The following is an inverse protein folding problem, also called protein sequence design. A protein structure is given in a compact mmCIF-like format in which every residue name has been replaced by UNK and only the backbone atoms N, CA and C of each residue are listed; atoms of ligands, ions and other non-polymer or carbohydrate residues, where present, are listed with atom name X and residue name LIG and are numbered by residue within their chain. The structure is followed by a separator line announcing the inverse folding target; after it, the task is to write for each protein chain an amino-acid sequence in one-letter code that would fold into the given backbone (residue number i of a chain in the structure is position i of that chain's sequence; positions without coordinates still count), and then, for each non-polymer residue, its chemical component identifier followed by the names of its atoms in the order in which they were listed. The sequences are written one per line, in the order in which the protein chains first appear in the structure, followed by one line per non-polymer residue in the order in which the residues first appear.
data_IF_886196371635
#
_entry.id   IF_886196371635
#
_cell.length_a   1.000
_cell.length_b   1.000
_cell.length_c   1.000
_cell.angle_alpha   90.00
_cell.angle_beta   90.00
_cell.angle_gamma   90.00
#
_symmetry.space_group_name_H-M   'P 1'
#
loop_
_entity.id
_entity.type
_entity.pdbx_description
1 polymer ?
#
# COMPACT_ATOMS: atom_id res chain seq x y z
N UNK A 1 23.45 14.93 -13.19
CA UNK A 1 23.42 13.59 -12.23
C UNK A 1 24.03 13.95 -11.19
N UNK A 2 22.95 14.22 -9.81
CA UNK A 2 23.75 14.74 -8.36
C UNK A 2 23.72 13.25 -7.89
N UNK A 3 25.01 13.38 -7.35
CA UNK A 3 25.59 12.23 -7.01
C UNK A 3 24.35 11.75 -5.48
N UNK A 4 23.58 10.61 -5.20
CA UNK A 4 22.42 9.63 -4.46
C UNK A 4 23.88 9.50 -3.07
N UNK A 5 24.25 10.14 -2.78
CA UNK A 5 25.22 9.90 -1.33
C UNK A 5 24.46 10.75 -0.43
N UNK A 6 23.75 10.10 0.73
CA UNK A 6 23.17 10.54 2.05
C UNK A 6 21.97 10.51 2.20
N UNK A 7 21.07 9.57 2.84
CA UNK A 7 20.45 9.98 3.84
C UNK A 7 20.67 8.81 5.13
N UNK A 8 21.00 7.84 4.33
CA UNK A 8 21.34 6.93 5.47
C UNK A 8 22.24 6.45 6.85
N UNK A 9 23.20 7.49 6.60
CA UNK A 9 23.99 7.66 7.52
C UNK A 9 23.78 8.53 8.86
N UNK A 10 22.93 9.13 8.70
CA UNK A 10 22.21 9.32 10.30
C UNK A 10 21.12 8.64 10.96
N UNK A 11 20.71 7.16 10.28
CA UNK A 11 20.31 6.23 11.32
C UNK A 11 21.11 6.07 12.52
N UNK A 12 22.28 6.20 12.70
CA UNK A 12 22.82 5.99 13.88
C UNK A 12 23.14 7.02 14.83
N UNK A 13 22.52 8.09 14.37
CA UNK A 13 22.76 9.05 15.07
C UNK A 13 21.67 9.16 16.20
N UNK A 14 22.40 9.98 17.83
CA UNK A 14 21.78 10.21 18.98
C UNK A 14 20.43 10.74 18.91
N UNK A 15 19.25 10.39 19.71
CA UNK A 15 18.18 11.65 19.47
C UNK A 15 18.51 12.99 19.82
N UNK A 16 19.84 13.62 20.41
CA UNK A 16 20.27 14.77 20.74
C UNK A 16 20.62 15.24 18.84
N UNK A 17 21.77 14.78 18.23
CA UNK A 17 22.18 14.95 16.69
C UNK A 17 21.13 15.18 16.28
N UNK A 18 19.88 13.98 16.15
CA UNK A 18 18.28 14.61 15.26
C UNK A 18 18.00 15.86 15.52
N UNK A 19 17.74 16.46 16.74
CA UNK A 19 17.32 17.84 16.96
C UNK A 19 18.30 18.70 16.52
N UNK A 20 19.68 18.62 16.97
CA UNK A 20 20.65 19.78 16.45
C UNK A 20 20.46 19.72 15.29
N UNK A 21 20.17 18.58 14.45
CA UNK A 21 19.81 18.93 12.67
C UNK A 21 18.54 19.59 12.36
N UNK A 22 17.87 19.26 13.09
CA UNK A 22 16.55 20.44 12.78
C UNK A 22 16.71 21.56 13.10
N UNK A 23 17.71 21.98 14.25
CA UNK A 23 17.51 23.67 14.81
C UNK A 23 18.67 24.03 13.13
N UNK A 24 19.87 23.51 13.15
CA UNK A 24 20.08 23.71 11.80
C UNK A 24 19.61 24.01 10.79
N UNK A 25 18.67 24.03 10.27
CA UNK A 25 17.62 23.99 9.33
C UNK A 25 18.32 25.49 8.33
N UNK A 26 17.51 25.87 7.51
CA UNK A 26 16.09 25.70 6.95
C UNK A 26 15.72 24.44 5.96
N UNK A 27 14.61 24.02 6.55
CA UNK A 27 14.02 23.25 5.50
C UNK A 27 12.60 23.79 4.89
N UNK A 28 12.82 22.94 3.64
CA UNK A 28 11.45 23.39 2.80
C UNK A 28 9.90 22.86 2.98
N UNK A 29 10.06 21.96 3.53
CA UNK A 29 8.90 21.18 4.08
C UNK A 29 9.12 20.50 5.43
N UNK A 30 7.58 21.07 6.21
CA UNK A 30 8.20 20.41 7.68
C UNK A 30 6.27 19.11 7.40
N UNK A 31 6.80 18.14 7.81
CA UNK A 31 5.88 17.04 7.75
C UNK A 31 5.20 16.64 9.22
N UNK A 32 4.18 16.56 9.78
CA UNK A 32 3.73 16.65 11.06
C UNK A 32 2.55 14.95 11.15
N UNK A 33 3.55 13.78 11.74
CA UNK A 33 3.17 12.75 11.69
C UNK A 33 3.75 11.66 11.28
N UNK A 34 4.46 10.74 11.29
CA UNK A 34 5.27 9.28 10.91
C UNK A 34 4.03 8.47 10.43
N UNK A 35 3.08 8.53 10.10
CA UNK A 35 2.01 7.19 9.49
C UNK A 35 2.24 6.90 8.07
N UNK A 36 1.64 6.31 7.41
CA UNK A 36 1.72 6.09 6.19
C UNK A 36 1.52 7.05 5.20
N UNK A 37 0.78 8.33 5.51
CA UNK A 37 0.59 9.10 4.77
C UNK A 37 2.40 10.31 4.77
N UNK A 38 2.07 10.19 5.93
CA UNK A 38 3.42 11.30 6.19
C UNK A 38 4.86 10.92 5.63
N UNK A 39 5.10 9.24 5.69
CA UNK A 39 5.89 8.77 5.33
C UNK A 39 5.97 9.21 3.47
N UNK A 40 5.03 8.89 2.77
CA UNK A 40 4.73 8.92 1.43
C UNK A 40 5.06 10.62 1.13
N UNK A 41 4.53 11.66 1.69
CA UNK A 41 4.84 13.41 1.31
C UNK A 41 6.08 13.47 1.73
N UNK A 42 7.11 12.58 2.66
CA UNK A 42 8.34 13.20 3.02
C UNK A 42 9.36 12.74 1.65
N UNK A 43 8.77 11.06 1.21
CA UNK A 43 9.75 9.78 0.57
C UNK A 43 9.51 11.10 -1.06
N UNK A 44 8.23 11.95 -0.97
CA UNK A 44 7.92 12.62 -2.41
C UNK A 44 8.79 13.59 -2.55
N UNK A 45 8.41 14.40 -1.48
CA UNK A 45 9.09 15.74 -1.30
C UNK A 45 10.97 15.65 -1.65
N UNK A 46 11.14 14.54 -0.59
CA UNK A 46 12.56 14.35 -0.81
C UNK A 46 13.18 13.85 -2.09
N UNK A 47 12.68 13.18 -2.93
CA UNK A 47 12.59 12.75 -4.14
C UNK A 47 12.76 13.66 -5.30
N UNK A 48 11.98 14.89 -4.68
CA UNK A 48 12.13 15.95 -5.72
C UNK A 48 12.97 17.10 -5.19
N UNK A 49 14.37 16.57 -4.51
CA UNK A 49 15.07 17.24 -3.62
C UNK A 49 15.14 18.23 -3.03
N UNK A 50 13.34 18.53 -2.07
CA UNK A 50 13.37 18.98 -1.00
C UNK A 50 14.08 18.62 0.29
N UNK A 51 14.47 19.17 1.39
CA UNK A 51 15.01 19.45 2.78
C UNK A 51 13.71 19.26 3.01
N UNK A 52 13.53 17.96 3.93
CA UNK A 52 12.39 17.36 4.37
C UNK A 52 12.87 17.33 5.97
N UNK A 53 11.82 18.01 7.25
CA UNK A 53 11.57 17.35 8.11
C UNK A 53 10.87 16.81 8.50
N UNK A 54 10.80 15.67 9.20
CA UNK A 54 9.33 14.56 9.82
C UNK A 54 9.52 14.20 11.06
N UNK A 55 8.63 15.01 11.37
CA UNK A 55 8.35 14.65 13.07
C UNK A 55 6.90 13.42 13.51
N UNK A 56 7.20 13.09 14.44
CA UNK A 56 6.35 12.28 15.10
C UNK A 56 6.06 12.09 16.81
N UNK A 57 5.27 12.14 17.22
CA UNK A 57 4.68 12.48 18.49
C UNK A 57 5.25 11.34 19.42
N UNK A 58 5.17 10.00 18.49
CA UNK A 58 5.36 8.84 19.46
C UNK A 58 6.41 8.24 18.86
N UNK A 59 5.63 7.28 18.43
CA UNK A 59 6.53 6.25 16.94
C UNK A 59 6.57 6.24 16.01
N UNK A 60 6.47 5.67 14.83
CA UNK A 60 6.27 5.78 13.07
C UNK A 60 5.50 4.65 12.96
N UNK A 61 4.50 4.79 12.59
CA UNK A 61 3.15 4.11 12.07
C UNK A 61 2.14 3.71 13.39
N UNK A 62 2.54 4.29 14.56
CA UNK A 62 1.69 3.68 15.68
C UNK A 62 0.57 3.84 15.62
N UNK A 63 -0.10 4.96 14.69
CA UNK A 63 -1.40 5.32 15.08
C UNK A 63 -2.61 4.42 13.67
N UNK A 64 -3.16 4.53 13.05
CA UNK A 64 -3.82 4.24 12.25
C UNK A 64 -3.11 3.39 10.87
N UNK A 65 -1.86 3.87 10.72
CA UNK A 65 -0.87 3.09 9.94
C UNK A 65 -1.05 0.99 10.44
N UNK A 66 -1.17 1.23 12.05
CA UNK A 66 -0.41 -0.85 12.29
C UNK A 66 -1.80 -0.82 12.67
N UNK A 67 -2.73 -0.45 12.74
CA UNK A 67 -3.92 -0.54 13.44
C UNK A 67 -5.25 -0.76 12.63
N UNK A 68 -5.16 -1.19 10.70
CA UNK A 68 -5.64 -1.42 10.04
C UNK A 68 -5.37 -3.37 9.74
N UNK A 69 -6.47 -3.59 8.70
CA UNK A 69 -6.43 -5.05 8.63
C UNK A 69 -4.99 -5.12 7.76
N UNK A 70 -4.07 -4.35 7.68
CA UNK A 70 -2.70 -4.93 6.80
C UNK A 70 -3.03 -5.52 5.66
N UNK A 71 -4.29 -5.66 5.03
CA UNK A 71 -4.48 -5.82 3.58
C UNK A 71 -4.43 -4.80 2.48
N UNK A 72 -3.50 -4.67 1.89
CA UNK A 72 -3.72 -4.21 0.18
C UNK A 72 -4.73 -4.65 -0.50
N UNK A 73 -5.91 -3.86 -0.64
CA UNK A 73 -6.67 -4.41 -1.69
C UNK A 73 -6.45 -3.90 -3.07
N UNK A 74 -6.53 -3.96 -3.91
CA UNK A 74 -6.60 -3.54 -5.11
C UNK A 74 -8.09 -2.78 -6.46
N UNK A 75 -8.92 -1.81 -4.98
CA UNK A 75 -9.77 -1.36 -4.89
C UNK A 75 -11.23 -2.07 -6.00
N UNK A 76 -11.03 -3.51 -5.40
CA UNK A 76 -12.36 -4.34 -5.64
C UNK A 76 -13.81 -4.03 -5.02
N UNK A 77 -13.87 -2.83 -3.72
CA UNK A 77 -14.79 -1.98 -3.36
C UNK A 77 -15.44 -0.88 -4.29
N UNK A 78 -14.67 -0.59 -4.89
CA UNK A 78 -15.14 0.83 -5.97
C UNK A 78 -15.84 -0.22 -7.06
N UNK A 79 -15.26 -1.70 -6.88
CA UNK A 79 -16.26 -1.85 -8.01
C UNK A 79 -17.77 -1.63 -8.76
N UNK A 80 -18.57 -1.70 -7.40
CA UNK A 80 -19.67 -1.67 -7.74
C UNK A 80 -20.50 -0.24 -7.63
N UNK A 81 -19.30 1.27 -7.30
CA UNK A 81 -20.05 2.31 -7.25
C UNK A 81 -19.26 2.66 -8.56
N UNK A 82 -18.77 2.11 -9.85
CA UNK A 82 -18.75 2.21 -10.89
C UNK A 82 -17.33 2.99 -11.31
N UNK A 83 -16.62 2.98 -10.56
CA UNK A 83 -15.20 3.94 -10.53
C UNK A 83 -14.28 3.02 -11.33
N UNK A 84 -13.93 2.74 -12.00
CA UNK A 84 -13.22 2.30 -13.02
C UNK A 84 -11.52 2.70 -13.05
N UNK A 85 -12.00 3.58 -12.97
CA UNK A 85 -10.62 4.71 -12.77
C UNK A 85 -9.53 4.20 -11.44
N UNK A 86 -10.37 4.75 -10.52
CA UNK A 86 -10.05 4.42 -8.92
C UNK A 86 -9.26 2.64 -8.74
N UNK A 87 -10.39 1.97 -9.44
CA UNK A 87 -10.00 0.36 -9.33
C UNK A 87 -8.25 -0.03 -10.27
N UNK A 88 -8.32 1.04 -11.29
CA UNK A 88 -7.25 0.61 -12.25
C UNK A 88 -6.13 1.63 -11.42
N UNK A 89 -6.08 2.70 -11.10
CA UNK A 89 -5.01 3.05 -9.87
C UNK A 89 -4.45 2.63 -8.57
N UNK A 90 -5.66 1.94 -7.78
CA UNK A 90 -5.48 0.90 -6.14
C UNK A 90 -5.01 0.02 -6.97
N UNK A 91 -5.12 -0.52 -8.28
CA UNK A 91 -4.53 -1.97 -8.72
C UNK A 91 -2.92 -1.68 -9.35
N UNK A 92 -2.75 -0.20 -9.93
CA UNK A 92 -1.22 0.05 -10.09
C UNK A 92 -0.56 0.17 -8.70
N UNK A 93 -0.93 0.71 -7.70
CA UNK A 93 -0.33 1.49 -6.64
C UNK A 93 0.18 -0.17 -5.87
N UNK A 94 -1.07 -1.01 -5.99
CA UNK A 94 -0.91 -2.15 -5.32
C UNK A 94 0.91 -2.84 -5.78
N UNK A 95 0.68 -2.87 -7.20
CA UNK A 95 1.78 -3.82 -7.69
C UNK A 95 3.34 -2.78 -7.42
N UNK A 96 3.27 -2.10 -7.54
CA UNK A 96 4.57 -0.88 -7.21
C UNK A 96 4.84 -1.02 -5.56
N UNK A 97 3.63 -1.31 -5.02
CA UNK A 97 4.04 -1.81 -3.29
C UNK A 97 4.92 -3.09 -3.24
N UNK A 98 3.79 -3.78 -3.74
CA UNK A 98 4.89 -5.18 -4.29
C UNK A 98 6.08 -5.38 -4.69
N UNK A 99 6.73 -4.58 -5.54
CA UNK A 99 7.63 -4.91 -6.00
C UNK A 99 8.22 -4.17 -5.32
N UNK A 100 8.32 -2.87 -4.68
CA UNK A 100 9.39 -2.24 -3.61
C UNK A 100 9.56 -3.28 -2.14
N UNK A 101 8.51 -4.03 -1.55
CA UNK A 101 8.60 -4.41 -0.13
C UNK A 101 7.90 -5.83 -0.61
N UNK A 102 8.47 -6.98 -1.53
CA UNK A 102 7.89 -8.31 -1.63
C UNK A 102 8.44 -8.82 -0.60
N UNK A 103 8.92 -8.75 0.41
CA UNK A 103 8.88 -9.64 1.32
C UNK A 103 7.63 -9.08 2.87
N UNK A 104 7.30 -8.15 2.39
CA UNK A 104 6.05 -7.27 3.26
C UNK A 104 4.76 -7.80 2.56
N UNK A 105 5.03 -7.32 1.27
CA UNK A 105 3.47 -7.26 0.51
C UNK A 105 3.08 -8.95 -0.01
N UNK A 106 2.71 -9.81 0.79
CA UNK A 106 2.72 -11.24 0.49
C UNK A 106 0.85 -11.80 -0.64
N UNK A 107 0.66 -12.11 -1.47
CA UNK A 107 -0.31 -12.68 -2.15
C UNK A 107 -1.13 -13.13 -0.70
N UNK A 108 -2.56 -12.72 -0.48
CA UNK A 108 -3.37 -13.78 0.67
C UNK A 108 -4.01 -14.24 -0.17
N UNK A 109 -4.45 -15.35 -0.05
CA UNK A 109 -6.16 -16.21 -0.99
C UNK A 109 -7.38 -15.81 -0.13
N UNK A 110 -8.50 -15.62 -0.40
CA UNK A 110 -9.77 -14.97 0.13
C UNK A 110 -10.52 -15.73 -0.41
N UNK A 111 -11.63 -16.56 0.48
CA UNK A 111 -12.66 -17.44 0.59
C UNK A 111 -13.81 -16.53 0.60
N UNK A 112 -14.30 -16.09 -0.31
CA UNK A 112 -15.51 -15.93 -0.30
C UNK A 112 -16.87 -16.54 -0.44
N UNK A 113 -17.96 -16.78 0.69
CA UNK A 113 -19.03 -17.73 0.50
C UNK A 113 -20.17 -17.28 -0.48
N UNK A 114 -20.98 -17.97 -0.80
CA UNK A 114 -22.19 -17.19 -2.13
C UNK A 114 -22.66 -18.30 -1.97
N UNK A 115 -24.11 -18.31 -1.76
CA UNK A 115 -25.11 -19.18 -1.21
C UNK A 115 -26.33 -19.47 -2.08
N UNK A 116 -25.88 -18.53 -3.20
CA UNK A 116 -26.89 -18.63 -4.33
C UNK A 116 -26.57 -18.58 -6.07
N UNK A 117 -26.61 -19.07 -6.73
CA UNK A 117 -26.41 -18.67 -8.16
C UNK A 117 -26.44 -17.60 -8.55
N UNK A 118 -27.34 -16.58 -8.23
CA UNK A 118 -27.23 -15.00 -8.83
C UNK A 118 -25.62 -14.60 -8.13
N UNK A 119 -25.79 -14.86 -6.85
CA UNK A 119 -24.83 -14.09 -6.00
C UNK A 119 -23.34 -14.81 -6.77
N UNK A 120 -23.37 -15.87 -7.10
CA UNK A 120 -22.07 -16.15 -7.18
C UNK A 120 -21.68 -15.75 -9.36
N UNK A 121 -22.95 -15.49 -9.82
CA UNK A 121 -22.97 -14.83 -11.05
C UNK A 121 -22.47 -13.12 -11.18
N UNK A 122 -22.96 -12.73 -10.27
CA UNK A 122 -22.54 -11.21 -9.74
C UNK A 122 -20.95 -11.25 -9.45
N UNK A 123 -20.46 -11.98 -8.15
CA UNK A 123 -19.07 -12.03 -7.99
C UNK A 123 -18.19 -12.49 -9.27
N UNK A 124 -18.44 -13.20 -10.13
CA UNK A 124 -17.90 -13.67 -11.05
C UNK A 124 -17.55 -12.49 -12.26
N UNK A 125 -18.61 -11.74 -12.27
CA UNK A 125 -18.23 -11.14 -12.93
C UNK A 125 -17.73 -9.46 -12.55
N UNK A 126 -17.71 -9.24 -11.25
CA UNK A 126 -17.27 -8.57 -10.73
C UNK A 126 -15.55 -8.81 -10.47
N UNK A 127 -15.54 -9.57 -9.93
CA UNK A 127 -13.86 -10.32 -10.33
C UNK A 127 -13.45 -10.64 -11.82
N UNK A 128 -13.96 -10.85 -12.78
CA UNK A 128 -13.26 -10.75 -13.32
C UNK A 128 -13.10 -9.41 -14.57
N UNK A 129 -14.10 -8.40 -14.34
CA UNK A 129 -13.50 -6.92 -14.49
C UNK A 129 -12.25 -6.28 -13.43
N UNK A 130 -12.51 -7.02 -12.45
CA UNK A 130 -11.29 -6.42 -11.65
C UNK A 130 -10.29 -6.66 -12.36
N UNK A 131 -9.88 -8.48 -12.91
CA UNK A 131 -8.94 -8.99 -13.23
C UNK A 131 -7.97 -8.18 -14.10
N UNK A 132 -9.48 -8.33 -15.15
CA UNK A 132 -8.94 -7.25 -16.49
C UNK A 132 -8.53 -5.94 -16.26
N UNK A 133 -8.84 -5.06 -15.70
CA UNK A 133 -8.39 -3.66 -14.99
C UNK A 133 -7.31 -3.71 -14.39
N UNK A 134 -6.62 -5.16 -13.80
CA UNK A 134 -5.87 -5.23 -12.62
C UNK A 134 -4.56 -6.22 -13.47
N UNK A 135 -4.83 -6.74 -14.63
CA UNK A 135 -3.60 -7.42 -15.93
C UNK A 135 -3.50 -8.59 -14.47
N UNK A 136 -4.55 -9.32 -13.65
CA UNK A 136 -3.52 -10.60 -13.52
C UNK A 136 -3.52 -11.34 -14.23
N UNK A 137 -2.57 -12.06 -14.11
CA UNK A 137 -2.31 -13.04 -14.89
C UNK A 137 -3.42 -14.27 -14.55
N UNK A 138 -3.19 -15.46 -15.56
CA UNK A 138 -4.20 -16.64 -15.48
C UNK A 138 -4.31 -17.42 -14.39
N UNK A 139 -2.57 -17.38 -13.89
CA UNK A 139 -2.54 -18.31 -12.63
C UNK A 139 -2.93 -18.13 -11.75
N UNK A 140 -3.37 -16.53 -11.16
CA UNK A 140 -3.78 -15.93 -10.07
C UNK A 140 -5.33 -15.49 -9.85
N UNK A 141 -5.84 -16.12 -11.17
CA UNK A 141 -7.35 -15.66 -11.28
C UNK A 141 -8.72 -16.45 -10.02
N UNK A 142 -9.50 -15.69 -9.87
CA UNK A 142 -10.54 -16.01 -8.83
C UNK A 142 -10.76 -17.46 -9.86
N UNK A 143 -10.87 -18.53 -8.68
CA UNK A 143 -11.70 -19.76 -9.00
C UNK A 143 -12.68 -19.80 -8.17
N UNK A 144 -13.97 -20.73 -8.36
CA UNK A 144 -15.30 -21.43 -8.30
C UNK A 144 -14.90 -22.53 -7.83
N UNK A 145 -15.14 -22.73 -6.06
CA UNK A 145 -15.06 -23.78 -5.49
C UNK A 145 -16.36 -24.68 -4.91
N UNK A 146 -16.66 -25.90 -5.81
CA UNK A 146 -17.70 -26.39 -4.72
C UNK A 146 -17.64 -26.73 -3.34
N UNK A 147 -18.32 -27.30 -3.04
CA UNK A 147 -18.71 -27.93 -1.58
C UNK A 147 -17.62 -29.07 -1.71
N UNK A 148 -17.18 -30.24 -1.97
CA UNK A 148 -16.75 -30.77 -2.14
C UNK A 148 -15.46 -30.55 -2.44
N UNK A 149 -14.76 -29.45 -3.29
CA UNK A 149 -13.68 -28.91 -3.46
C UNK A 149 -13.35 -28.30 -2.14
N UNK A 150 -14.01 -27.68 -1.45
CA UNK A 150 -13.45 -26.90 -0.29
C UNK A 150 -13.11 -28.37 1.16
N UNK A 151 -13.40 -29.75 0.92
CA UNK A 151 -13.35 -30.94 1.78
C UNK A 151 -11.82 -31.36 1.18
N UNK A 152 -11.50 -31.06 -0.08
CA UNK A 152 -10.17 -31.86 -0.47
C UNK A 152 -8.94 -31.32 -0.46
N UNK A 153 -8.94 -29.48 -0.01
CA UNK A 153 -7.93 -28.94 0.24
C UNK A 153 -7.94 -28.42 1.47
#
# INVERSE_FOLDING_TARGET
MLPHRAVFSHLANSRDALFDALEAGPFDVAVIGGGITGAGVARDAAKRGLKVALVEARDFGSGTSSRSSKMIHGGLRYLPMGDLGLVREAASERKAVQAIAPHLARETPFVIPAKTAAVIAKLRAGLWTFEKLGGVPKSRKHEVWSQKDLMRN
#
